data_IF_345053937414
#
_entry.id   IF_345053937414
#
_cell.length_a   1.000
_cell.length_b   1.000
_cell.length_c   1.000
_cell.angle_alpha   90.00
_cell.angle_beta   90.00
_cell.angle_gamma   90.00
#
_symmetry.space_group_name_H-M   'P 1'
#
loop_
_entity.id
_entity.type
_entity.pdbx_description
1 polymer ?
#
# COMPACT_ATOMS: atom_id res chain seq x y z
N UNK A 1 17.60 -4.32 -20.93
CA UNK A 1 16.15 -4.33 -19.43
C UNK A 1 16.67 -3.20 -18.91
N UNK A 2 16.35 -1.89 -18.59
CA UNK A 2 16.84 -1.26 -17.48
C UNK A 2 15.52 -1.10 -16.56
N UNK A 3 16.30 -1.68 -14.92
CA UNK A 3 15.47 -1.71 -14.07
C UNK A 3 15.27 -0.68 -13.62
N UNK A 4 13.84 -0.04 -13.49
CA UNK A 4 14.00 1.16 -12.66
C UNK A 4 14.60 1.60 -11.25
N UNK A 5 15.50 2.24 -11.20
CA UNK A 5 16.87 2.02 -9.91
C UNK A 5 15.93 2.74 -8.78
N UNK A 6 14.45 2.20 -8.24
CA UNK A 6 13.66 2.94 -7.27
C UNK A 6 13.51 1.57 -6.76
N UNK A 7 13.15 1.77 -4.87
CA UNK A 7 12.95 0.67 -4.08
C UNK A 7 11.23 1.00 -4.22
N UNK A 8 10.52 -0.40 -3.76
CA UNK A 8 9.33 -0.29 -3.75
C UNK A 8 8.82 -1.03 -2.81
N UNK A 9 8.19 -0.54 -1.22
CA UNK A 9 7.83 -1.53 -0.33
C UNK A 9 6.20 -1.12 -0.15
N UNK A 10 5.09 -2.26 -0.54
CA UNK A 10 3.86 -2.40 -0.27
C UNK A 10 3.46 -3.03 0.96
N UNK A 11 2.82 -2.37 2.14
CA UNK A 11 2.76 -2.73 3.41
C UNK A 11 0.91 -3.14 3.10
N UNK A 12 0.75 -4.32 3.40
CA UNK A 12 -0.88 -4.79 3.71
C UNK A 12 -1.05 -4.48 5.23
N UNK A 13 -2.30 -4.20 5.65
CA UNK A 13 -2.71 -4.19 6.91
C UNK A 13 -4.40 -4.44 7.01
N UNK A 14 -5.03 -5.14 8.13
CA UNK A 14 -6.45 -5.24 8.05
C UNK A 14 -6.46 -4.33 9.81
N UNK A 15 -7.72 -4.41 9.85
CA UNK A 15 -8.04 -3.32 10.44
C UNK A 15 -8.57 -3.70 12.08
N UNK A 16 -8.21 -3.55 13.61
CA UNK A 16 -8.95 -3.58 14.44
C UNK A 16 -9.96 -4.47 14.64
N UNK A 17 -10.01 -5.42 15.83
CA UNK A 17 -11.31 -6.02 15.96
C UNK A 17 -12.24 -4.61 16.72
N UNK A 18 -13.77 -4.61 16.12
CA UNK A 18 -14.16 -3.11 16.61
C UNK A 18 -14.29 -2.14 15.69
N UNK A 19 -13.32 -1.90 14.69
CA UNK A 19 -13.15 -1.10 14.38
C UNK A 19 -14.24 -0.89 13.17
N UNK A 20 -15.01 -0.33 12.53
CA UNK A 20 -15.66 -0.24 11.33
C UNK A 20 -14.68 -0.24 9.82
N UNK A 21 -15.52 -0.40 8.82
CA UNK A 21 -14.38 -0.40 7.57
C UNK A 21 -14.46 0.79 7.40
N UNK A 22 -15.75 2.02 7.38
CA UNK A 22 -15.56 3.65 7.53
C UNK A 22 -14.89 4.33 7.93
N UNK A 23 -14.56 4.15 9.69
CA UNK A 23 -13.97 4.44 10.14
C UNK A 23 -12.06 4.15 9.78
N UNK A 24 -11.86 2.90 9.72
CA UNK A 24 -10.41 2.49 9.50
C UNK A 24 -10.42 3.07 8.04
N UNK A 25 -10.95 3.22 6.91
CA UNK A 25 -10.77 3.94 5.42
C UNK A 25 -10.54 5.50 5.84
N UNK A 26 -11.46 5.93 6.81
CA UNK A 26 -11.13 7.61 7.22
C UNK A 26 -9.63 7.95 7.66
N UNK A 27 -9.85 6.56 8.69
CA UNK A 27 -8.00 6.83 9.40
C UNK A 27 -6.90 6.69 8.47
N UNK A 28 -7.08 5.84 8.04
CA UNK A 28 -6.37 5.31 6.91
C UNK A 28 -5.95 6.41 5.57
N UNK A 29 -7.33 7.01 5.21
CA UNK A 29 -6.79 8.08 4.16
C UNK A 29 -6.10 9.23 4.93
N UNK A 30 -6.29 9.79 5.86
CA UNK A 30 -5.31 10.59 7.09
C UNK A 30 -3.94 9.86 7.30
N UNK A 31 -4.25 9.16 7.50
CA UNK A 31 -2.56 8.51 7.97
C UNK A 31 -1.61 8.85 6.67
N UNK A 32 -1.60 8.85 5.08
CA UNK A 32 -1.18 9.20 4.59
C UNK A 32 -0.45 10.62 4.38
N UNK A 33 -1.91 11.20 4.31
CA UNK A 33 -1.63 12.44 4.66
C UNK A 33 -0.84 13.52 5.51
N UNK A 34 -0.32 12.29 6.80
CA UNK A 34 0.42 12.25 7.96
C UNK A 34 1.74 11.77 7.72
N UNK A 35 1.66 11.24 6.57
CA UNK A 35 3.00 9.98 6.26
C UNK A 35 4.09 10.78 5.19
N UNK A 36 2.96 11.65 4.72
CA UNK A 36 3.37 12.69 3.76
C UNK A 36 4.87 13.70 3.97
N UNK A 37 5.13 14.39 4.69
CA UNK A 37 6.14 15.45 5.38
C UNK A 37 7.31 14.19 5.56
N UNK A 38 7.10 12.88 6.05
CA UNK A 38 7.97 11.92 6.01
C UNK A 38 8.86 11.52 5.21
N UNK A 39 7.71 11.23 4.78
CA UNK A 39 8.69 10.35 2.84
C UNK A 39 8.96 11.61 2.14
N UNK A 40 8.30 12.92 2.55
CA UNK A 40 9.75 13.91 1.40
C UNK A 40 10.67 14.52 2.73
N UNK A 41 11.03 14.09 3.38
CA UNK A 41 12.42 14.22 4.41
C UNK A 41 13.03 13.60 3.99
N UNK A 42 12.63 11.92 3.43
CA UNK A 42 13.67 11.06 3.13
C UNK A 42 13.88 10.83 1.52
N UNK A 43 13.19 11.57 1.07
CA UNK A 43 13.59 11.19 -0.39
C UNK A 43 12.24 10.76 -1.26
N UNK A 44 11.30 10.41 -0.38
CA UNK A 44 10.03 9.74 -1.34
C UNK A 44 9.64 10.22 -2.56
N UNK A 45 9.18 9.05 -3.74
CA UNK A 45 9.13 9.67 -4.70
C UNK A 45 7.61 9.54 -4.46
N UNK A 46 7.22 8.63 -4.43
CA UNK A 46 5.54 8.16 -4.01
C UNK A 46 5.07 7.61 -2.44
N UNK A 47 3.88 8.04 -2.12
CA UNK A 47 3.32 7.31 -1.49
C UNK A 47 1.76 7.01 -1.77
N UNK A 48 1.45 6.14 -1.89
CA UNK A 48 0.22 5.98 -2.46
C UNK A 48 -0.50 4.88 -1.83
N UNK A 49 -1.78 5.22 -1.48
CA UNK A 49 -2.30 4.45 -0.90
C UNK A 49 -4.27 3.44 -1.62
N UNK A 50 -3.96 2.75 -1.50
CA UNK A 50 -5.12 1.71 -2.09
C UNK A 50 -6.07 1.59 -0.75
N UNK A 51 -7.36 2.31 -0.39
CA UNK A 51 -8.33 1.76 0.65
C UNK A 51 -9.15 0.69 -0.30
N UNK A 52 -8.65 -0.82 -0.30
CA UNK A 52 -9.58 -1.55 -0.15
C UNK A 52 -10.55 -1.65 1.10
N UNK A 53 -11.89 -1.89 0.31
CA UNK A 53 -13.10 -1.90 1.04
C UNK A 53 -13.75 -0.60 1.70
N UNK A 54 -14.72 -0.37 0.74
CA UNK A 54 -15.98 -0.40 1.45
C UNK A 54 -16.58 -1.31 0.63
N UNK A 55 -17.96 -1.35 0.79
CA UNK A 55 -18.93 -2.51 0.32
C UNK A 55 -18.50 -2.54 -0.93
N UNK A 56 -18.06 -1.70 -1.89
CA UNK A 56 -17.25 -0.99 -2.68
C UNK A 56 -15.96 -2.37 -3.94
N UNK A 57 -15.06 -2.69 -2.95
CA UNK A 57 -14.28 -3.86 -3.22
C UNK A 57 -14.82 -5.28 -3.64
N UNK A 58 -15.39 -5.96 -2.26
CA UNK A 58 -16.17 -7.00 -3.15
C UNK A 58 -17.26 -7.08 -3.98
N UNK A 59 -17.46 -5.68 -3.88
CA UNK A 59 -18.65 -5.82 -5.38
C UNK A 59 -17.39 -5.52 -6.92
N UNK A 60 -16.04 -5.02 -6.72
CA UNK A 60 -15.09 -4.61 -7.46
C UNK A 60 -14.48 -6.39 -7.70
N UNK A 61 -14.12 -6.79 -6.44
CA UNK A 61 -13.42 -8.18 -7.22
C UNK A 61 -14.73 -8.90 -7.71
N UNK A 62 -16.35 -9.18 -7.46
CA UNK A 62 -17.19 -9.90 -7.85
C UNK A 62 -17.10 -9.54 -9.25
N UNK A 63 -17.20 -7.94 -9.61
CA UNK A 63 -17.62 -7.48 -11.05
C UNK A 63 -16.06 -7.77 -12.03
N UNK A 64 -14.91 -7.88 -11.25
CA UNK A 64 -14.12 -8.17 -12.19
C UNK A 64 -14.30 -9.87 -12.31
N UNK A 65 -14.02 -10.38 -11.57
CA UNK A 65 -14.40 -11.81 -11.69
C UNK A 65 -15.63 -12.24 -12.62
N UNK A 66 -16.80 -11.55 -12.82
CA UNK A 66 -18.03 -12.02 -13.42
C UNK A 66 -17.59 -11.44 -14.57
N UNK A 67 -17.07 -10.11 -15.40
CA UNK A 67 -16.71 -9.76 -16.58
C UNK A 67 -15.22 -10.70 -16.97
N UNK A 68 -14.38 -11.28 -16.04
CA UNK A 68 -13.23 -12.21 -17.04
C UNK A 68 -13.89 -13.28 -17.12
N UNK A 69 -15.01 -13.84 -16.53
CA UNK A 69 -15.55 -15.10 -16.48
C UNK A 69 -15.52 -16.22 -15.52
N UNK A 70 -16.03 -17.54 -15.27
CA UNK A 70 -16.06 -18.32 -14.69
C UNK A 70 -15.00 -19.56 -15.46
N UNK A 71 -14.32 -19.42 -16.56
CA UNK A 71 -12.89 -20.36 -16.81
C UNK A 71 -11.49 -19.38 -16.47
N UNK A 72 -11.67 -17.76 -16.17
CA UNK A 72 -10.28 -17.07 -15.64
C UNK A 72 -10.48 -16.66 -14.64
N UNK A 73 -11.76 -17.50 -13.63
CA UNK A 73 -12.13 -16.25 -12.15
C UNK A 73 -10.80 -17.44 -11.40
N UNK A 74 -11.09 -18.59 -11.99
CA UNK A 74 -10.46 -19.52 -10.36
C UNK A 74 -8.46 -19.23 -10.18
N UNK A 75 -8.00 -18.47 -11.66
CA UNK A 75 -6.67 -18.13 -11.21
C UNK A 75 -6.48 -16.96 -10.76
N UNK A 76 -7.47 -15.74 -9.75
CA UNK A 76 -7.21 -14.60 -9.54
C UNK A 76 -7.66 -14.55 -7.77
N UNK A 77 -7.04 -14.47 -7.21
CA UNK A 77 -6.90 -14.56 -6.01
C UNK A 77 -6.64 -12.79 -5.33
N UNK A 78 -7.99 -12.28 -4.79
CA UNK A 78 -7.41 -11.18 -4.06
C UNK A 78 -6.93 -10.62 -2.84
N UNK A 79 -6.14 -9.78 -2.36
CA UNK A 79 -5.62 -10.24 -1.04
C UNK A 79 -6.63 -9.15 -0.02
N UNK A 80 -6.57 -9.87 1.00
CA UNK A 80 -7.22 -9.77 2.35
C UNK A 80 -7.00 -8.62 2.76
N UNK A 81 -6.88 -7.53 2.59
CA UNK A 81 -6.16 -6.70 3.72
C UNK A 81 -7.48 -5.48 3.65
N UNK A 82 -7.38 -4.87 4.35
CA UNK A 82 -8.13 -3.52 4.61
C UNK A 82 -7.52 -2.29 4.03
N UNK A 83 -6.25 -1.98 4.49
CA UNK A 83 -5.68 -1.08 4.14
C UNK A 83 -4.57 -1.76 2.99
N UNK A 84 -3.65 -0.62 2.05
CA UNK A 84 -2.59 -1.18 1.00
C UNK A 84 -1.79 0.54 0.87
N UNK A 85 -0.72 0.45 1.42
CA UNK A 85 -0.19 1.67 0.82
C UNK A 85 1.31 0.91 0.06
N UNK A 86 1.52 1.91 -0.94
CA UNK A 86 2.53 1.28 -1.23
C UNK A 86 3.70 2.37 -1.59
N UNK A 87 4.81 2.65 -1.66
CA UNK A 87 6.35 3.52 -1.00
C UNK A 87 7.00 3.25 -1.84
N UNK A 88 7.64 4.28 -2.68
CA UNK A 88 8.55 4.25 -3.64
C UNK A 88 9.88 5.15 -3.34
N UNK A 89 10.99 4.83 -3.12
CA UNK A 89 11.72 5.14 -3.10
C UNK A 89 13.15 5.20 -3.91
N UNK A 90 13.88 6.15 -3.93
CA UNK A 90 15.17 6.17 -5.21
C UNK A 90 16.43 4.77 -4.65
N UNK A 91 16.48 5.18 -3.15
CA UNK A 91 17.44 3.69 -2.61
C UNK A 91 16.80 3.18 -1.45
N UNK A 92 17.74 1.85 -1.01
CA UNK A 92 16.83 1.34 0.00
C UNK A 92 17.92 2.05 1.44
N UNK A 93 18.61 2.85 1.38
CA UNK A 93 18.53 3.23 2.18
C UNK A 93 17.39 4.69 2.73
N UNK A 94 17.39 5.45 2.14
CA UNK A 94 16.26 6.40 1.89
C UNK A 94 15.02 5.80 2.93
N UNK A 95 14.28 4.34 1.95
CA UNK A 95 13.42 3.70 2.48
C UNK A 95 13.70 3.15 3.92
N UNK A 96 15.28 2.79 4.20
CA UNK A 96 15.36 2.47 5.66
C UNK A 96 15.60 3.48 6.31
N UNK A 97 15.55 4.88 6.23
CA UNK A 97 15.72 6.19 6.66
C UNK A 97 14.07 6.39 7.32
N UNK A 98 13.56 6.24 6.49
CA UNK A 98 12.24 6.75 6.80
C UNK A 98 11.39 5.68 7.88
N UNK A 99 11.74 4.14 7.99
CA UNK A 99 11.37 3.65 8.64
C UNK A 99 11.92 3.82 10.20
N UNK A 100 13.15 4.38 9.98
CA UNK A 100 14.43 3.60 11.26
C UNK A 100 14.12 5.90 11.81
N UNK A 101 13.31 6.66 11.25
CA UNK A 101 13.06 7.75 12.18
C UNK A 101 12.01 7.99 12.99
N UNK A 102 12.73 8.43 14.21
CA UNK A 102 11.98 8.48 15.79
C UNK A 102 10.47 8.87 15.75
N UNK A 103 10.36 10.01 14.21
CA UNK A 103 8.66 10.53 14.56
C UNK A 103 8.19 9.53 13.42
N UNK A 104 8.51 8.11 12.78
CA UNK A 104 8.02 7.24 12.28
C UNK A 104 6.83 6.14 13.26
N UNK A 105 7.77 6.02 14.36
CA UNK A 105 7.46 5.54 15.74
C UNK A 105 6.07 6.39 16.49
N UNK A 106 6.60 7.96 16.64
CA UNK A 106 5.93 8.99 17.44
C UNK A 106 4.82 9.00 16.54
N UNK A 107 4.59 9.22 15.58
CA UNK A 107 3.36 9.75 15.14
C UNK A 107 3.13 8.47 13.98
N UNK A 108 4.09 8.00 13.23
CA UNK A 108 2.53 6.48 12.09
C UNK A 108 2.10 6.05 12.59
N UNK A 109 3.16 4.81 13.40
CA UNK A 109 2.96 3.63 14.35
C UNK A 109 2.12 4.26 16.00
N UNK A 110 1.80 5.24 16.04
CA UNK A 110 1.15 5.63 17.20
C UNK A 110 -0.35 5.69 16.44
N UNK A 111 -0.33 6.57 15.42
CA UNK A 111 -1.52 6.45 14.51
C UNK A 111 -2.40 5.65 13.97
N UNK A 112 -1.24 4.39 13.43
CA UNK A 112 -1.79 3.33 12.89
C UNK A 112 -2.12 2.07 14.00
N UNK A 113 -1.16 2.39 15.72
CA UNK A 113 -2.00 1.02 16.36
C UNK A 113 -3.41 1.37 16.60
N UNK A 114 -4.24 2.79 16.78
CA UNK A 114 -5.54 3.26 16.72
C UNK A 114 -6.48 2.28 15.63
N UNK A 115 -6.15 2.07 14.73
CA UNK A 115 -7.39 1.46 13.97
C UNK A 115 -6.69 0.22 13.10
N UNK A 116 -5.58 -0.11 12.96
CA UNK A 116 -4.77 -1.29 11.93
C UNK A 116 -4.26 -2.31 13.28
N UNK A 117 -4.56 -3.57 12.92
CA UNK A 117 -4.35 -4.55 13.58
C UNK A 117 -2.50 -4.59 13.47
N UNK A 118 -1.66 -4.76 14.21
CA UNK A 118 -0.29 -4.65 13.93
C UNK A 118 0.05 -5.93 13.56
N UNK A 119 -0.49 -7.31 14.31
CA UNK A 119 0.16 -8.60 13.76
C UNK A 119 -0.65 -8.94 12.46
N UNK A 120 -0.82 -7.77 11.90
CA UNK A 120 -1.58 -8.31 10.18
C UNK A 120 -0.69 -7.21 9.45
N UNK A 121 0.23 -6.73 10.32
CA UNK A 121 1.10 -5.65 9.01
C UNK A 121 2.21 -6.94 8.36
N UNK A 122 1.90 -6.82 7.07
CA UNK A 122 2.50 -7.44 6.04
C UNK A 122 3.41 -6.50 5.11
N UNK A 123 4.97 -6.89 4.87
CA UNK A 123 5.64 -6.03 3.56
C UNK A 123 6.16 -7.05 2.58
N UNK A 124 5.86 -6.71 1.38
CA UNK A 124 6.52 -6.88 -0.17
C UNK A 124 7.93 -5.72 0.02
N UNK A 125 8.65 -5.74 -0.14
CA UNK A 125 9.84 -5.07 -0.86
C UNK A 125 11.02 -5.38 -1.72
N UNK A 126 11.22 -4.61 -2.46
CA UNK A 126 11.72 -5.24 -3.69
C UNK A 126 11.97 -3.67 -4.74
N UNK A 127 13.03 -4.34 -5.90
CA UNK A 127 13.19 -3.16 -7.20
C UNK A 127 12.14 -3.02 -8.04
N UNK A 128 11.65 -1.92 -8.39
CA UNK A 128 10.87 -1.79 -9.28
C UNK A 128 11.31 -2.20 -10.75
N UNK A 129 10.71 -3.08 -11.63
CA UNK A 129 10.78 -3.49 -13.22
C UNK A 129 9.68 -2.85 -13.70
N UNK A 130 9.94 -1.72 -14.48
CA UNK A 130 9.16 -0.99 -15.12
C UNK A 130 9.27 -1.33 -16.97
N UNK A 131 8.05 -1.95 -17.05
CA UNK A 131 8.42 -2.86 -18.49
C UNK A 131 7.39 -1.80 -19.93
N UNK A 132 6.43 -1.85 -19.26
CA UNK A 132 5.71 -0.37 -19.72
C UNK A 132 5.56 1.51 -18.84
N UNK A 133 6.38 2.08 -19.79
CA UNK A 133 5.90 3.24 -19.36
C UNK A 133 5.38 4.40 -20.08
N UNK A 134 4.32 5.58 -19.64
CA UNK A 134 3.46 6.42 -20.68
C UNK A 134 2.97 5.48 -21.94
N UNK A 135 2.60 4.30 -21.56
CA UNK A 135 1.43 3.34 -23.11
C UNK A 135 2.98 2.62 -23.57
N UNK A 136 4.32 2.82 -23.86
CA UNK A 136 5.08 2.23 -24.46
C UNK A 136 5.93 1.17 -23.49
N UNK A 137 6.13 -0.15 -24.85
CA UNK A 137 7.21 -1.19 -24.17
C UNK A 137 8.49 -0.64 -23.95
N UNK A 138 9.20 -0.80 -23.11
CA UNK A 138 10.60 -0.09 -22.79
C UNK A 138 11.31 -2.14 -22.55
N UNK A 139 11.72 -2.20 -24.09
CA UNK A 139 12.61 -2.86 -24.16
C UNK A 139 14.14 -3.22 -24.07
#
# INVERSE_FOLDING_TARGET
>A
MPFSKVYRATVFAKRKEGVTQEEFSRRFARHGTLAGPLIKKHNGIAYIQESPMSLAKLELALTFNQKIGPEMAPFFNFAEADGINTLIFPTMNDLVGFFKDPAHEETLNADVAEFADPTSVTFAVGNENVVIEGGKLLV
#
